data_IF_752844591676
#
_entry.id   IF_752844591676
#
_cell.length_a   1.000
_cell.length_b   1.000
_cell.length_c   1.000
_cell.angle_alpha   90.00
_cell.angle_beta   90.00
_cell.angle_gamma   90.00
#
_symmetry.space_group_name_H-M   'P 1'
#
loop_
_entity.id
_entity.type
_entity.pdbx_description
1 polymer ?
#
# COMPACT_ATOMS: atom_id res chain seq x y z
N UNK A 1 16.85 -14.61 -16.10
CA UNK A 1 16.64 -13.51 -15.92
C UNK A 1 15.21 -12.90 -16.06
N UNK A 2 14.46 -13.35 -17.15
CA UNK A 2 13.70 -13.10 -17.70
C UNK A 2 12.56 -13.64 -16.71
N UNK A 3 12.49 -15.12 -16.51
CA UNK A 3 11.39 -15.74 -15.46
C UNK A 3 11.77 -15.05 -13.90
N UNK A 4 12.74 -14.60 -13.61
CA UNK A 4 12.90 -14.09 -12.19
C UNK A 4 11.88 -12.83 -12.15
N UNK A 5 12.26 -11.76 -13.21
CA UNK A 5 11.42 -10.62 -13.14
C UNK A 5 9.92 -10.70 -12.95
N UNK A 6 9.56 -11.86 -13.78
CA UNK A 6 8.15 -12.41 -14.07
C UNK A 6 7.44 -12.86 -12.81
N UNK A 7 8.34 -13.61 -11.86
CA UNK A 7 7.46 -14.34 -11.02
C UNK A 7 8.02 -13.38 -9.86
N UNK A 8 9.36 -12.97 -9.43
CA UNK A 8 8.99 -11.93 -8.14
C UNK A 8 8.49 -10.45 -8.40
N UNK A 9 8.24 -9.79 -9.66
CA UNK A 9 7.44 -8.68 -9.81
C UNK A 9 6.58 -8.24 -10.40
N UNK A 10 6.34 -9.10 -12.05
CA UNK A 10 4.88 -9.06 -12.57
C UNK A 10 4.07 -9.60 -11.80
N UNK A 11 4.15 -10.96 -11.10
CA UNK A 11 3.17 -11.74 -10.73
C UNK A 11 2.19 -11.10 -9.42
N UNK A 12 3.62 -10.42 -8.64
CA UNK A 12 3.08 -10.08 -7.27
C UNK A 12 2.07 -8.51 -7.24
N UNK A 13 2.70 -8.25 -8.75
CA UNK A 13 1.69 -6.38 -9.06
C UNK A 13 0.98 -6.96 -9.42
N UNK A 14 0.64 -7.46 -10.49
CA UNK A 14 -0.17 -8.01 -10.92
C UNK A 14 -1.51 -8.31 -9.81
N UNK A 15 -1.48 -9.40 -9.29
CA UNK A 15 -1.94 -9.75 -7.67
C UNK A 15 -2.44 -9.04 -7.13
N UNK A 16 -1.50 -8.11 -6.53
CA UNK A 16 -1.81 -6.97 -5.92
C UNK A 16 -3.06 -5.76 -6.80
N UNK A 17 -3.17 -5.59 -7.77
CA UNK A 17 -3.95 -4.65 -8.66
C UNK A 17 -5.14 -5.58 -8.47
N UNK A 18 -5.47 -6.98 -8.85
CA UNK A 18 -6.42 -7.32 -8.98
C UNK A 18 -7.11 -7.17 -7.77
N UNK A 19 -6.85 -7.27 -6.56
CA UNK A 19 -7.25 -7.42 -4.87
C UNK A 19 -7.14 -5.88 -4.59
N UNK A 20 -6.48 -5.30 -4.82
CA UNK A 20 -6.85 -3.80 -4.77
C UNK A 20 -7.88 -3.54 -5.70
N UNK A 21 -8.27 -3.37 -6.61
CA UNK A 21 -9.62 -3.13 -7.81
C UNK A 21 -10.77 -3.82 -7.55
N UNK A 22 -10.81 -4.99 -6.74
CA UNK A 22 -11.96 -5.93 -6.61
C UNK A 22 -12.37 -5.64 -4.83
N UNK A 23 -11.32 -4.97 -3.93
CA UNK A 23 -11.40 -4.18 -2.83
C UNK A 23 -11.97 -2.90 -2.75
N UNK A 24 -11.79 -2.17 -3.69
CA UNK A 24 -11.82 -0.90 -3.54
C UNK A 24 -13.50 -0.61 -4.67
N UNK A 25 -13.41 -1.72 -5.57
CA UNK A 25 -14.99 -1.64 -6.75
C UNK A 25 -16.15 -2.16 -5.49
N UNK A 26 -16.00 -3.18 -4.63
CA UNK A 26 -16.64 -3.73 -3.99
C UNK A 26 -17.53 -2.39 -2.45
N UNK A 27 -15.86 -1.70 -2.22
CA UNK A 27 -16.30 -0.35 -1.24
C UNK A 27 -17.05 0.43 -1.99
N UNK A 28 -16.91 1.00 -2.99
CA UNK A 28 -17.43 1.75 -3.37
C UNK A 28 -18.62 1.38 -4.42
N UNK A 29 -19.30 0.02 -4.25
CA UNK A 29 -20.87 -0.35 -4.54
C UNK A 29 -21.70 -0.05 -3.24
N UNK A 30 -21.05 -0.64 -2.07
CA UNK A 30 -21.44 -1.00 -1.01
C UNK A 30 -22.02 0.85 -0.49
N UNK A 31 -20.93 1.53 -0.70
CA UNK A 31 -21.26 3.38 -0.49
C UNK A 31 -22.21 3.75 -0.80
N UNK A 32 -22.46 3.82 -2.25
CA UNK A 32 -23.24 4.02 -2.82
C UNK A 32 -24.47 3.73 -3.00
N UNK A 33 -24.84 2.13 -2.45
CA UNK A 33 -26.29 1.26 -2.21
C UNK A 33 -26.67 2.35 -1.34
N UNK A 34 -25.48 2.21 -0.06
CA UNK A 34 -26.00 2.99 1.46
C UNK A 34 -26.28 4.45 1.42
N UNK A 35 -25.57 4.67 0.35
CA UNK A 35 -25.95 6.33 0.13
C UNK A 35 -27.18 6.86 -0.48
N UNK A 36 -27.45 6.01 -1.39
CA UNK A 36 -28.53 6.17 -1.99
C UNK A 36 -29.63 5.68 -1.50
N UNK A 37 -29.99 5.04 -0.17
CA UNK A 37 -31.34 4.61 0.73
C UNK A 37 -31.26 5.83 1.56
N UNK A 38 -29.64 6.46 2.15
CA UNK A 38 -30.08 7.36 2.78
C UNK A 38 -30.54 8.79 2.28
N UNK A 39 -30.20 9.00 0.91
CA UNK A 39 -30.61 10.31 -0.27
C UNK A 39 -32.62 9.93 -0.09
N UNK A 40 -32.90 8.53 -0.25
CA UNK A 40 -34.01 8.41 -0.77
C UNK A 40 -34.98 8.31 0.98
N UNK A 41 -34.50 8.27 2.30
CA UNK A 41 -34.66 8.32 3.41
C UNK A 41 -35.11 10.50 3.41
N UNK A 42 -34.17 11.12 2.84
CA UNK A 42 -34.12 12.02 3.46
C UNK A 42 -35.26 12.57 2.28
N UNK A 43 -35.52 12.08 0.89
CA UNK A 43 -36.64 12.49 0.29
C UNK A 43 -38.12 12.40 0.54
N UNK A 44 -38.01 11.22 1.28
CA UNK A 44 -39.44 10.32 2.10
C UNK A 44 -39.18 10.27 3.53
N UNK A 45 -38.94 11.73 4.29
CA UNK A 45 -38.81 11.32 5.75
C UNK A 45 -39.86 10.82 6.62
N UNK A 46 -41.42 10.72 5.63
CA UNK A 46 -42.06 10.04 6.81
C UNK A 46 -43.09 8.96 6.02
N UNK A 47 -43.86 8.00 6.19
CA UNK A 47 -44.89 6.94 5.85
C UNK A 47 -43.85 5.88 6.07
N UNK A 48 -44.72 4.51 4.78
CA UNK A 48 -44.47 3.49 4.71
C UNK A 48 -42.82 3.38 4.04
N UNK A 49 -42.83 4.10 2.94
CA UNK A 49 -41.98 4.45 2.30
C UNK A 49 -40.51 4.56 2.73
N UNK A 50 -40.52 5.47 4.07
CA UNK A 50 -39.57 5.61 5.12
C UNK A 50 -39.22 4.56 5.99
N UNK A 51 -40.34 3.59 6.40
CA UNK A 51 -40.14 2.72 6.71
C UNK A 51 -39.04 1.01 6.29
N UNK A 52 -39.74 1.19 4.91
CA UNK A 52 -39.46 0.51 4.08
C UNK A 52 -37.70 0.78 3.49
N UNK A 53 -37.41 1.73 3.54
CA UNK A 53 -35.73 2.19 3.13
C UNK A 53 -34.98 2.02 4.23
N UNK A 54 -35.43 2.40 5.78
CA UNK A 54 -34.69 2.04 6.83
C UNK A 54 -34.35 0.16 6.96
N UNK A 55 -35.57 -0.58 6.29
CA UNK A 55 -35.23 -2.00 6.43
C UNK A 55 -34.28 -2.01 5.56
N UNK A 56 -34.53 -1.62 4.31
CA UNK A 56 -33.65 -2.15 3.14
C UNK A 56 -32.05 -1.71 3.93
N UNK A 57 -31.54 -0.67 4.48
CA UNK A 57 -30.53 -0.19 5.16
C UNK A 57 -29.85 -1.21 6.36
N UNK A 58 -31.33 -1.73 7.58
CA UNK A 58 -30.33 -2.73 7.73
C UNK A 58 -30.50 -4.17 7.25
N UNK A 59 -31.24 -4.32 6.42
CA UNK A 59 -30.82 -5.74 5.51
C UNK A 59 -29.39 -5.21 4.91
N UNK A 60 -28.93 -4.33 4.21
CA UNK A 60 -27.90 -3.96 3.38
C UNK A 60 -26.62 -4.17 4.73
N UNK A 61 -26.74 -3.60 5.63
CA UNK A 61 -25.66 -3.89 7.30
C UNK A 61 -25.90 -5.27 7.92
N UNK A 62 -27.03 -5.94 8.05
CA UNK A 62 -26.94 -7.07 8.40
C UNK A 62 -26.51 -7.78 7.34
N UNK A 63 -26.69 -8.15 6.20
CA UNK A 63 -26.04 -9.32 5.40
C UNK A 63 -24.93 -9.24 4.36
N UNK A 64 -24.33 -10.35 4.35
CA UNK A 64 -23.09 -10.55 3.59
C UNK A 64 -21.65 -10.31 4.21
N UNK A 65 -21.33 -9.17 5.43
CA UNK A 65 -20.47 -8.77 5.62
C UNK A 65 -20.39 -6.88 5.23
N UNK A 66 -21.46 -7.06 4.70
CA UNK A 66 -21.00 -5.87 3.63
C UNK A 66 -20.66 -4.65 5.14
N UNK A 67 -20.88 -4.19 5.82
CA UNK A 67 -20.63 -3.36 7.29
C UNK A 67 -19.04 -3.49 7.35
N UNK A 68 -18.49 -4.40 6.96
CA UNK A 68 -16.80 -4.17 7.10
C UNK A 68 -16.25 -3.27 6.03
N UNK A 69 -16.41 -3.29 4.67
CA UNK A 69 -16.59 -1.76 4.04
C UNK A 69 -17.07 -0.43 4.40
N UNK A 70 -18.05 -0.33 5.49
CA UNK A 70 -18.15 1.07 6.42
C UNK A 70 -17.09 1.36 7.22
N UNK A 71 -17.25 3.08 7.17
CA UNK A 71 -15.70 3.33 8.40
C UNK A 71 -16.93 3.13 9.79
N UNK A 72 -16.51 3.06 10.82
CA UNK A 72 -17.38 2.84 12.14
C UNK A 72 -18.10 3.80 11.93
N UNK A 73 -17.76 5.26 11.74
CA UNK A 73 -18.69 6.81 11.79
C UNK A 73 -19.60 6.64 11.31
N UNK A 74 -19.29 5.89 10.03
CA UNK A 74 -21.05 5.97 9.04
C UNK A 74 -21.42 4.40 9.46
N UNK A 75 -21.06 3.11 9.85
CA UNK A 75 -21.80 2.38 10.60
C UNK A 75 -22.49 2.66 11.70
N UNK A 76 -21.72 3.56 12.86
CA UNK A 76 -22.40 3.57 13.63
C UNK A 76 -23.90 4.81 13.29
N UNK A 77 -23.83 5.78 12.07
CA UNK A 77 -24.57 6.35 12.11
C UNK A 77 -25.93 5.84 11.58
N UNK A 78 -25.58 4.94 10.74
CA UNK A 78 -26.30 4.61 9.35
C UNK A 78 -27.33 3.33 10.21
N UNK A 79 -26.82 3.20 10.88
CA UNK A 79 -27.38 1.93 12.53
C UNK A 79 -28.44 2.79 13.08
N UNK A 80 -28.10 3.89 13.40
CA UNK A 80 -28.95 4.76 14.43
C UNK A 80 -30.11 5.57 13.56
N UNK A 81 -30.05 6.06 12.18
CA UNK A 81 -30.83 6.43 11.17
C UNK A 81 -31.94 5.07 10.70
N UNK A 82 -31.14 4.05 10.47
CA UNK A 82 -32.27 3.00 10.47
C UNK A 82 -32.92 2.42 11.53
N UNK A 83 -32.77 2.30 12.95
CA UNK A 83 -33.59 2.00 14.06
C UNK A 83 -34.41 3.19 14.47
N UNK A 84 -33.86 4.36 14.49
CA UNK A 84 -34.87 5.20 14.87
C UNK A 84 -36.01 5.91 14.08
N UNK A 85 -37.46 5.53 14.74
CA UNK A 85 -38.49 5.39 14.25
C UNK A 85 -38.81 7.37 13.53
N UNK A 86 -38.34 8.43 14.09
CA UNK A 86 -38.32 9.57 13.57
C UNK A 86 -37.12 9.74 13.20
N UNK A 87 -37.05 10.46 11.84
CA UNK A 87 -35.62 10.49 11.21
C UNK A 87 -34.98 12.11 11.30
N UNK A 88 -33.72 11.60 12.02
CA UNK A 88 -33.24 12.78 12.63
C UNK A 88 -32.05 13.50 11.03
N UNK A 89 -32.76 14.86 10.88
CA UNK A 89 -32.59 15.11 9.21
C UNK A 89 -30.68 15.50 9.35
N UNK A 90 -30.30 16.44 10.64
CA UNK A 90 -29.43 17.01 10.58
C UNK A 90 -28.30 15.26 10.69
N UNK A 91 -28.12 14.34 11.35
CA UNK A 91 -27.98 13.55 10.86
C UNK A 91 -27.15 12.65 9.74
N UNK A 92 -29.02 12.66 8.99
CA UNK A 92 -28.87 12.08 8.23
C UNK A 92 -27.89 12.90 6.65
N UNK A 93 -27.91 14.11 6.95
CA UNK A 93 -27.31 14.90 6.10
C UNK A 93 -26.15 15.16 6.15
N UNK A 94 -25.43 15.26 7.70
CA UNK A 94 -24.18 14.75 8.00
C UNK A 94 -23.25 13.18 7.89
N UNK A 95 -24.14 12.63 7.44
CA UNK A 95 -23.49 11.39 7.42
C UNK A 95 -23.63 11.13 5.68
N UNK A 96 -24.25 11.65 4.73
CA UNK A 96 -24.75 11.57 3.05
C UNK A 96 -23.32 12.51 2.79
N UNK A 97 -23.11 13.64 3.59
CA UNK A 97 -21.76 13.86 3.19
C UNK A 97 -20.47 13.61 3.29
N UNK A 98 -20.03 12.65 4.50
CA UNK A 98 -19.54 11.99 4.96
C UNK A 98 -19.41 10.69 4.11
N UNK A 99 -20.95 10.37 3.86
CA UNK A 99 -20.10 9.24 2.24
C UNK A 99 -19.65 9.48 1.43
N UNK A 100 -20.00 11.11 1.00
CA UNK A 100 -19.49 11.66 0.17
C UNK A 100 -18.02 11.50 -0.24
N UNK A 101 -17.59 12.25 0.96
CA UNK A 101 -16.15 12.66 1.09
C UNK A 101 -15.12 11.15 1.43
N UNK A 102 -15.84 10.48 1.59
CA UNK A 102 -15.34 9.05 1.70
C UNK A 102 -15.19 8.31 -0.15
N UNK A 103 -16.32 8.42 -0.83
CA UNK A 103 -16.49 7.97 -2.20
C UNK A 103 -15.48 9.10 -2.91
N UNK A 104 -15.53 10.04 -2.84
CA UNK A 104 -14.79 11.22 -3.43
C UNK A 104 -12.94 10.60 -3.42
N UNK A 105 -12.70 10.10 -1.43
CA UNK A 105 -11.01 10.04 -1.91
C UNK A 105 -10.73 8.29 -2.04
N UNK A 106 -11.69 7.47 -2.69
CA UNK A 106 -11.66 6.08 -2.77
C UNK A 106 -11.83 5.94 -4.24
N UNK A 107 -12.47 7.02 -5.25
CA UNK A 107 -12.28 6.92 -6.59
C UNK A 107 -11.33 8.03 -6.91
N UNK A 108 -10.67 8.85 -6.07
CA UNK A 108 -9.52 9.57 -6.30
C UNK A 108 -8.02 8.52 -6.50
N UNK A 109 -8.46 7.52 -5.37
CA UNK A 109 -6.87 6.44 -4.99
C UNK A 109 -7.19 5.44 -6.27
N UNK A 110 -8.70 4.86 -6.43
CA UNK A 110 -8.41 4.47 -7.56
C UNK A 110 -8.04 5.28 -8.76
N UNK A 111 -8.45 6.01 -9.45
CA UNK A 111 -7.89 6.99 -10.65
C UNK A 111 -6.08 7.40 -10.74
N UNK A 112 -5.72 7.22 -9.44
CA UNK A 112 -4.55 7.71 -9.11
C UNK A 112 -3.84 6.54 -9.14
N UNK A 113 -4.13 5.28 -8.75
CA UNK A 113 -3.44 3.56 -9.42
C UNK A 113 -3.46 3.91 -10.48
N UNK A 114 -4.49 3.68 -11.76
CA UNK A 114 -5.11 4.10 -12.68
C UNK A 114 -3.85 4.47 -13.32
N UNK A 115 -3.82 5.81 -12.75
CA UNK A 115 -2.39 6.57 -13.34
C UNK A 115 -1.51 6.14 -13.72
N UNK A 116 -0.67 5.26 -12.02
CA UNK A 116 0.51 4.81 -11.67
C UNK A 116 0.58 3.67 -13.34
N UNK A 117 -1.08 2.71 -13.05
CA UNK A 117 -0.04 2.03 -13.84
C UNK A 117 -0.38 2.27 -15.50
N UNK A 118 -0.95 3.15 -15.83
CA UNK A 118 -0.87 4.06 -16.93
C UNK A 118 0.86 4.58 -17.62
N UNK A 119 1.13 5.23 -16.08
CA UNK A 119 2.57 5.56 -16.54
C UNK A 119 3.55 4.17 -16.43
N UNK A 120 3.26 3.84 -15.54
CA UNK A 120 3.96 2.55 -15.47
C UNK A 120 3.70 1.60 -16.51
N UNK A 121 2.92 1.34 -17.23
CA UNK A 121 3.18 0.40 -18.40
C UNK A 121 3.81 1.29 -19.64
N UNK A 122 3.33 2.79 -19.60
CA UNK A 122 4.25 3.68 -20.53
C UNK A 122 5.94 3.74 -20.18
N UNK A 123 6.39 3.52 -18.81
CA UNK A 123 7.87 3.55 -18.40
C UNK A 123 8.11 1.95 -19.51
N UNK A 124 8.83 2.70 -19.98
CA UNK A 124 9.84 2.01 -21.15
C UNK A 124 10.23 0.43 -20.61
N UNK A 125 9.96 -1.08 -20.80
CA UNK A 125 10.89 -1.86 -20.34
C UNK A 125 12.62 -1.58 -20.09
N UNK A 126 12.48 -0.93 -21.42
CA UNK A 126 14.09 -0.38 -21.50
C UNK A 126 15.02 0.60 -20.32
N UNK A 127 13.81 1.33 -19.71
CA UNK A 127 14.24 2.60 -18.79
C UNK A 127 14.44 1.53 -17.07
N UNK A 128 13.52 0.28 -17.12
CA UNK A 128 13.32 -0.61 -15.66
C UNK A 128 14.96 -1.41 -16.05
N UNK A 129 15.37 -1.80 -17.15
CA UNK A 129 15.96 -3.02 -17.46
C UNK A 129 17.19 -2.20 -17.16
N UNK A 130 17.48 -0.64 -17.93
CA UNK A 130 18.77 0.10 -17.39
C UNK A 130 18.88 0.60 -16.23
N UNK A 131 17.89 0.44 -15.65
CA UNK A 131 17.92 0.73 -14.03
C UNK A 131 18.48 -0.36 -13.30
N UNK A 132 18.13 -1.30 -13.88
CA UNK A 132 19.03 -2.78 -13.14
C UNK A 132 20.07 -3.07 -13.31
N UNK A 133 20.51 -2.75 -14.88
CA UNK A 133 22.00 -3.17 -15.26
C UNK A 133 22.84 -2.43 -14.42
N UNK A 134 22.36 -0.79 -14.16
CA UNK A 134 23.09 0.15 -13.48
C UNK A 134 23.53 -0.28 -11.63
N UNK A 135 22.09 -0.71 -11.11
CA UNK A 135 22.47 -1.13 -9.96
C UNK A 135 23.61 -2.64 -9.88
N UNK A 136 23.30 -3.29 -10.94
CA UNK A 136 23.95 -4.46 -11.11
C UNK A 136 25.22 -4.07 -11.29
N UNK A 137 25.73 -3.36 -12.33
CA UNK A 137 26.94 -2.63 -12.57
C UNK A 137 27.68 -2.03 -11.37
N UNK A 138 27.07 -1.32 -10.09
CA UNK A 138 27.51 -1.24 -9.25
C UNK A 138 27.99 -1.42 -8.17
N UNK A 139 26.88 -2.65 -8.04
CA UNK A 139 26.91 -3.85 -7.19
C UNK A 139 28.79 -4.45 -7.20
N UNK A 140 28.39 -4.82 -9.07
CA UNK A 140 30.22 -5.36 -9.27
C UNK A 140 31.47 -4.60 -8.86
N UNK A 141 31.05 -3.29 -9.33
CA UNK A 141 32.32 -2.74 -9.17
C UNK A 141 32.66 -2.51 -7.58
N UNK A 142 31.18 -2.34 -6.67
CA UNK A 142 31.45 -2.26 -5.19
C UNK A 142 32.37 -3.89 -4.78
N UNK A 143 32.12 -4.32 -5.47
CA UNK A 143 32.33 -6.13 -5.04
C UNK A 143 34.35 -6.41 -5.50
N UNK A 144 34.63 -5.62 -6.93
CA UNK A 144 35.67 -5.48 -7.52
C UNK A 144 36.52 -4.85 -6.54
N UNK A 145 35.97 -3.61 -6.03
CA UNK A 145 37.28 -2.42 -4.68
C UNK A 145 36.71 -3.39 -3.69
N UNK A 146 36.58 -4.04 -3.36
CA UNK A 146 36.38 -5.04 -1.80
C UNK A 146 37.13 -6.12 -1.86
N UNK A 147 36.95 -6.99 -3.23
CA UNK A 147 38.08 -8.02 -3.64
C UNK A 147 39.87 -6.94 -3.95
N UNK A 148 39.83 -6.35 -4.77
CA UNK A 148 41.06 -5.38 -4.73
C UNK A 148 41.75 -5.04 -3.37
N UNK A 149 40.81 -4.53 -2.38
CA UNK A 149 41.37 -4.21 -1.23
C UNK A 149 42.25 -5.32 -0.48
N UNK A 150 41.39 -6.19 -0.26
CA UNK A 150 42.00 -7.39 0.08
C UNK A 150 43.11 -8.08 -0.53
N UNK A 151 43.38 -8.15 -1.59
CA UNK A 151 44.31 -8.31 -2.28
C UNK A 151 45.28 -7.78 -1.82
N UNK A 152 45.46 -6.48 -1.94
CA UNK A 152 46.31 -5.71 -1.56
C UNK A 152 46.62 -6.01 -0.35
N UNK A 153 46.01 -5.76 0.74
CA UNK A 153 45.82 -6.15 1.77
C UNK A 153 46.69 -6.85 2.50
N UNK A 154 46.48 -8.50 1.39
CA UNK A 154 47.15 -9.98 1.43
C UNK A 154 48.74 -9.21 1.08
N UNK A 155 48.52 -9.07 -0.08
CA UNK A 155 50.03 -8.81 -0.59
C UNK A 155 50.92 -7.96 0.40
N UNK A 156 50.39 -7.11 0.72
CA UNK A 156 51.33 -5.70 1.75
C UNK A 156 51.74 -6.65 3.18
N UNK A 157 50.89 -7.39 3.51
CA UNK A 157 50.86 -8.52 4.89
C UNK A 157 52.30 -9.63 4.25
N UNK A 158 52.32 -10.16 3.16
CA UNK A 158 53.28 -11.49 2.69
C UNK A 158 54.46 -11.08 2.24
N UNK A 159 54.64 -9.81 1.58
CA UNK A 159 55.51 -8.91 1.08
C UNK A 159 56.04 -7.56 1.90
N UNK A 160 55.18 -7.58 3.43
CA UNK A 160 55.54 -6.29 4.07
C UNK A 160 56.92 -6.80 4.94
N UNK A 161 57.51 -5.43 5.73
CA UNK A 161 58.72 -5.29 6.81
C UNK A 161 57.27 -5.60 8.04
N UNK A 162 58.30 -6.12 9.27
CA UNK A 162 57.39 -6.66 10.28
C UNK A 162 56.46 -5.52 10.81
N UNK A 163 56.98 -4.05 10.90
CA UNK A 163 55.79 -3.11 11.39
C UNK A 163 54.96 -2.77 10.13
N UNK A 164 54.76 -2.86 9.07
CA UNK A 164 53.85 -2.76 8.45
C UNK A 164 52.86 -4.00 8.42
N UNK A 165 53.39 -5.04 8.63
CA UNK A 165 52.43 -6.68 9.68
C UNK A 165 51.38 -6.12 10.49
N UNK A 166 52.30 -5.80 11.40
CA UNK A 166 51.87 -5.35 12.55
C UNK A 166 50.47 -4.36 12.31
N UNK A 167 50.81 -3.39 11.80
CA UNK A 167 50.17 -2.65 10.95
C UNK A 167 48.59 -2.88 10.54
N UNK A 168 48.78 -3.91 9.29
CA UNK A 168 48.05 -4.37 8.61
C UNK A 168 46.97 -5.09 9.74
N UNK A 169 47.17 -6.01 10.77
CA UNK A 169 46.37 -6.56 12.15
C UNK A 169 45.80 -6.05 12.44
N UNK A 170 45.93 -4.33 13.14
CA UNK A 170 45.62 -3.40 13.92
C UNK A 170 44.24 -2.67 13.16
N UNK A 171 44.68 -2.74 11.63
CA UNK A 171 43.90 -2.11 11.28
C UNK A 171 42.39 -3.08 10.79
N UNK A 172 42.86 -4.26 10.52
CA UNK A 172 41.65 -5.62 10.52
C UNK A 172 40.92 -5.59 11.85
N UNK A 173 41.57 -5.84 12.98
CA UNK A 173 40.93 -5.67 13.82
C UNK A 173 39.94 -4.29 14.42
N UNK A 174 40.38 -3.15 14.33
CA UNK A 174 39.47 -1.98 13.98
C UNK A 174 38.42 -1.88 12.99
N UNK A 175 38.52 -2.55 11.98
CA UNK A 175 37.39 -2.74 10.90
C UNK A 175 36.55 -4.25 11.76
N UNK A 176 36.84 -5.48 12.17
CA UNK A 176 35.81 -6.22 12.55
C UNK A 176 35.44 -5.71 13.98
N UNK A 177 36.24 -4.74 14.17
CA UNK A 177 35.20 -3.60 15.83
C UNK A 177 34.01 -2.76 15.26
N UNK A 178 34.17 -2.13 14.00
CA UNK A 178 33.61 -1.20 13.55
C UNK A 178 32.26 -1.66 13.34
N UNK A 179 32.51 -3.12 12.21
CA UNK A 179 31.36 -4.07 11.68
C UNK A 179 30.53 -4.45 12.94
N UNK A 180 30.99 -5.39 13.64
CA UNK A 180 30.46 -5.22 15.26
C UNK A 180 29.59 -4.49 15.61
N UNK A 181 30.25 -3.17 16.01
CA UNK A 181 29.40 -1.98 16.49
C UNK A 181 28.53 -1.72 15.68
N UNK A 182 28.21 -1.71 14.17
CA UNK A 182 27.07 -1.58 13.43
C UNK A 182 26.15 -2.41 13.42
N UNK A 183 26.59 -4.13 13.58
CA UNK A 183 25.26 -4.95 13.18
C UNK A 183 24.77 -5.00 14.20
N UNK A 184 24.96 -4.70 15.37
CA UNK A 184 24.52 -4.33 17.05
C UNK A 184 23.47 -3.42 17.33
N UNK A 185 23.21 -2.89 15.59
CA UNK A 185 22.25 -1.58 16.26
C UNK A 185 20.90 -2.04 14.91
#
# INVERSE_FOLDING_TARGET
>A
ISWLVKSLIEKPLTESKNTFTKYFDKRIEILTEVKTRLNFIAYFPEGEDNLEYKNQLQSIILTDGKAAYLSKEVYDNVLRISIDPKTDEKLLLVTIKSIDEELYKKISKVQDEINFYRRFSNFSPLRRFVGITILSLQYVLSLIIVISLLLLMTTTFFNGNIYLKIGVLLVGILGLYLIDKWLKK
#
